data_IF_279352148973
#
_entry.id   IF_279352148973
#
_cell.length_a   1.000
_cell.length_b   1.000
_cell.length_c   1.000
_cell.angle_alpha   90.00
_cell.angle_beta   90.00
_cell.angle_gamma   90.00
#
_symmetry.space_group_name_H-M   'P 1'
#
loop_
_entity.id
_entity.type
_entity.pdbx_description
1 polymer ?
#
# COMPACT_ATOMS: atom_id res chain seq x y z
N UNK A 1 8.60 -35.86 38.99
CA UNK A 1 8.99 -35.38 39.82
C UNK A 1 8.81 -33.75 40.27
N UNK A 2 9.37 -33.18 39.14
CA UNK A 2 9.94 -31.99 39.71
C UNK A 2 8.67 -30.75 39.42
N UNK A 3 7.72 -31.05 38.30
CA UNK A 3 6.62 -30.13 38.39
C UNK A 3 5.83 -29.83 39.18
N UNK A 4 5.38 -30.88 39.91
CA UNK A 4 4.54 -30.83 41.43
C UNK A 4 5.03 -29.77 42.36
N UNK A 5 6.57 -29.98 42.72
CA UNK A 5 7.07 -28.95 43.52
C UNK A 5 6.77 -27.69 42.87
N UNK A 6 7.18 -27.58 42.04
CA UNK A 6 6.84 -25.99 40.99
C UNK A 6 5.19 -25.33 41.44
N UNK A 7 4.50 -26.78 41.55
CA UNK A 7 2.97 -25.86 41.01
C UNK A 7 2.72 -25.41 42.81
N UNK A 8 3.24 -26.33 43.48
CA UNK A 8 2.77 -26.00 45.57
C UNK A 8 3.99 -24.61 45.65
N UNK A 9 4.61 -24.36 45.27
CA UNK A 9 5.26 -23.12 45.10
C UNK A 9 4.65 -21.96 44.66
N UNK A 10 4.06 -22.17 43.61
CA UNK A 10 2.90 -21.40 42.50
C UNK A 10 2.00 -20.93 43.81
N UNK A 11 1.76 -21.77 44.68
CA UNK A 11 0.16 -21.93 45.62
C UNK A 11 0.70 -21.28 47.06
N UNK A 12 1.90 -21.39 47.42
CA UNK A 12 2.28 -20.86 48.44
C UNK A 12 2.84 -19.70 48.11
N UNK A 13 3.11 -18.90 47.15
CA UNK A 13 3.26 -17.15 46.79
C UNK A 13 2.03 -17.11 46.26
N UNK A 14 0.70 -17.59 45.92
CA UNK A 14 -0.44 -16.91 45.87
C UNK A 14 -1.08 -16.74 47.06
N UNK A 15 -1.02 -17.35 48.65
CA UNK A 15 -1.42 -17.34 49.74
C UNK A 15 -1.10 -16.42 50.28
N UNK A 16 0.82 -16.20 50.10
CA UNK A 16 1.67 -14.80 50.37
C UNK A 16 0.42 -13.77 49.94
N UNK A 17 0.50 -13.00 48.81
CA UNK A 17 0.69 -12.14 48.20
C UNK A 17 -1.04 -11.67 48.39
N UNK A 18 -2.03 -12.49 48.42
CA UNK A 18 -3.21 -12.62 49.16
C UNK A 18 -3.69 -11.65 50.60
N UNK A 19 -2.16 -12.49 51.39
CA UNK A 19 -1.83 -12.10 52.87
C UNK A 19 -1.70 -10.07 52.60
N UNK A 20 -0.57 -10.10 51.87
CA UNK A 20 -0.12 -8.82 51.69
C UNK A 20 -1.56 -7.85 51.53
N UNK A 21 -2.24 -8.30 50.38
CA UNK A 21 -3.30 -7.63 49.68
C UNK A 21 -4.17 -7.04 51.01
N UNK A 22 -4.54 -8.14 51.66
CA UNK A 22 -5.48 -7.90 52.94
C UNK A 22 -4.50 -6.86 53.94
N UNK A 23 -3.27 -7.14 54.29
CA UNK A 23 -3.03 -6.12 54.94
C UNK A 23 -2.69 -4.74 54.56
N UNK A 24 -2.83 -4.19 53.51
CA UNK A 24 -2.92 -3.04 52.14
C UNK A 24 -4.10 -2.19 52.53
N UNK A 25 -5.12 -3.61 52.11
CA UNK A 25 -6.42 -3.31 52.68
C UNK A 25 -7.17 -2.91 54.10
N UNK A 26 -6.65 -3.36 54.89
CA UNK A 26 -6.53 -2.80 56.02
C UNK A 26 -5.75 -1.03 56.71
N UNK A 27 -4.99 -1.22 55.97
CA UNK A 27 -4.17 0.11 55.97
C UNK A 27 -5.19 0.92 55.41
N UNK A 28 -5.97 0.77 53.76
CA UNK A 28 -6.24 1.62 53.44
C UNK A 28 -8.07 1.55 53.85
N UNK A 29 -8.79 1.11 54.86
CA UNK A 29 -9.63 0.87 56.02
C UNK A 29 -9.33 2.38 57.08
N UNK A 30 -8.41 2.51 57.09
CA UNK A 30 -7.68 3.46 57.79
C UNK A 30 -7.77 5.15 57.25
N UNK A 31 -7.25 5.03 56.16
CA UNK A 31 -6.43 6.12 55.50
C UNK A 31 -6.70 5.67 53.44
N UNK A 32 -8.30 5.93 53.38
CA UNK A 32 -9.11 5.37 52.18
C UNK A 32 -8.70 6.40 50.78
N UNK A 33 -7.44 7.69 51.31
CA UNK A 33 -7.33 8.62 50.23
C UNK A 33 -5.85 8.27 50.04
N UNK A 34 -5.27 7.32 50.88
CA UNK A 34 -3.53 7.28 49.86
C UNK A 34 -3.41 6.76 48.65
N UNK A 35 -3.11 7.30 48.04
CA UNK A 35 -2.59 6.60 46.68
C UNK A 35 -1.61 5.92 46.40
N UNK A 36 -1.00 5.61 47.20
CA UNK A 36 0.47 5.11 46.79
C UNK A 36 -0.36 3.37 47.28
N UNK A 37 -0.77 3.05 48.52
CA UNK A 37 -1.47 1.84 49.24
C UNK A 37 -2.32 1.84 47.86
N UNK A 38 -3.30 2.51 47.04
CA UNK A 38 -4.15 1.97 46.21
C UNK A 38 -3.82 1.70 45.48
N UNK A 39 -2.53 1.85 44.58
CA UNK A 39 -1.74 1.76 43.38
C UNK A 39 -1.46 0.43 43.83
N UNK A 40 -0.52 0.16 44.82
CA UNK A 40 -0.28 -1.20 45.26
C UNK A 40 -1.11 -2.49 45.35
N UNK A 41 -2.19 -2.20 45.84
CA UNK A 41 -3.42 -2.97 46.18
C UNK A 41 -3.56 -3.15 44.25
N UNK A 42 -3.71 -2.66 43.44
CA UNK A 42 -3.99 -2.89 42.28
C UNK A 42 -3.61 -3.63 41.72
N UNK A 43 -1.84 -3.45 41.92
CA UNK A 43 -0.90 -4.13 41.09
C UNK A 43 -1.28 -5.61 42.00
N UNK A 44 -1.09 -5.64 43.21
CA UNK A 44 -0.85 -7.00 43.51
C UNK A 44 -2.32 -7.58 43.50
N UNK A 45 -3.28 -7.17 43.00
CA UNK A 45 -4.22 -7.77 42.46
C UNK A 45 -3.84 -8.70 41.11
N UNK A 46 -3.27 -7.85 39.95
CA UNK A 46 -3.13 -8.09 39.23
C UNK A 46 -1.83 -9.17 39.34
N UNK A 47 -0.99 -9.13 39.98
CA UNK A 47 0.01 -10.35 40.14
C UNK A 47 -1.08 -11.37 41.28
N UNK A 48 -1.65 -11.34 41.66
CA UNK A 48 -2.59 -12.60 42.18
C UNK A 48 -3.20 -13.05 41.27
N UNK A 49 -4.00 -12.38 39.96
CA UNK A 49 -4.40 -12.69 38.73
C UNK A 49 -3.37 -13.83 37.75
N UNK A 50 -2.69 -13.44 37.64
CA UNK A 50 -1.62 -13.78 36.83
C UNK A 50 -0.77 -14.93 37.15
N UNK A 51 -0.84 -15.29 38.61
CA UNK A 51 -0.49 -16.27 39.53
C UNK A 51 -1.67 -17.78 39.40
N UNK A 52 -2.61 -16.90 39.82
CA UNK A 52 -3.81 -18.28 39.12
C UNK A 52 -3.86 -18.65 37.74
N UNK A 53 -3.73 -18.00 37.03
CA UNK A 53 -3.47 -18.08 35.76
C UNK A 53 -2.52 -19.13 35.23
N UNK A 54 -1.16 -19.07 35.65
CA UNK A 54 0.14 -19.78 36.04
C UNK A 54 -0.40 -21.40 36.27
N UNK A 55 -0.88 -21.25 37.41
CA UNK A 55 -1.38 -22.60 38.05
C UNK A 55 -2.23 -23.09 37.38
N UNK A 56 -3.84 -22.57 36.83
CA UNK A 56 -4.42 -23.37 35.65
C UNK A 56 -4.17 -24.11 34.71
N UNK A 57 -3.08 -23.25 33.80
CA UNK A 57 -2.48 -23.32 32.74
C UNK A 57 -1.87 -24.38 33.42
N UNK A 58 -0.72 -25.00 34.20
CA UNK A 58 -0.20 -26.12 34.84
C UNK A 58 -1.18 -27.25 35.27
N UNK A 59 -2.02 -27.11 35.95
CA UNK A 59 -2.98 -28.19 36.40
C UNK A 59 -3.70 -28.69 35.02
N UNK A 60 -4.10 -27.65 33.81
CA UNK A 60 -4.30 -27.93 32.97
C UNK A 60 -3.60 -28.65 31.95
N UNK A 61 -2.15 -28.42 31.76
CA UNK A 61 -0.98 -29.38 30.92
C UNK A 61 -1.01 -30.39 31.90
N UNK A 62 -0.62 -30.92 32.96
CA UNK A 62 -0.59 -31.76 33.65
C UNK A 62 -1.45 -32.74 33.37
N UNK A 63 -3.32 -32.30 33.15
CA UNK A 63 -4.24 -33.22 33.34
C UNK A 63 -4.36 -33.40 31.53
N UNK A 64 -3.87 -32.99 30.96
CA UNK A 64 -3.82 -33.16 29.20
C UNK A 64 -2.66 -34.33 28.88
N UNK A 65 -1.61 -35.50 29.48
CA UNK A 65 -1.52 -36.42 29.19
C UNK A 65 -2.03 -37.75 29.78
N UNK A 66 -3.07 -38.04 29.03
CA UNK A 66 -4.01 -38.98 29.31
C UNK A 66 -5.01 -38.90 28.52
N UNK A 67 -5.37 -39.51 27.05
CA UNK A 67 -6.74 -39.76 26.51
C UNK A 67 -7.11 -39.21 24.88
N UNK A 68 -7.12 -40.31 23.76
CA UNK A 68 -7.32 -39.84 22.48
C UNK A 68 -8.69 -40.14 22.40
N UNK A 69 -9.01 -39.20 21.22
CA UNK A 69 -10.59 -39.18 20.56
C UNK A 69 -12.23 -39.60 20.87
N UNK A 70 -12.48 -38.42 20.16
CA UNK A 70 -13.85 -38.50 19.20
C UNK A 70 -15.40 -38.15 19.83
N UNK A 71 -15.88 -37.54 19.09
CA UNK A 71 -17.15 -37.02 18.38
C UNK A 71 -18.71 -36.61 19.25
N UNK A 72 -18.90 -35.59 19.26
CA UNK A 72 -20.09 -34.67 18.89
C UNK A 72 -21.53 -34.95 19.89
N UNK A 73 -22.29 -34.05 19.90
CA UNK A 73 -23.67 -33.25 19.94
C UNK A 73 -24.28 -32.33 20.60
N UNK A 74 -24.42 -31.01 20.22
CA UNK A 74 -25.46 -30.32 20.62
C UNK A 74 -26.15 -30.58 21.92
N UNK A 75 -26.45 -29.39 23.34
CA UNK A 75 -26.51 -28.36 23.25
C UNK A 75 -26.67 -27.89 24.75
N UNK A 76 -26.61 -26.35 24.92
CA UNK A 76 -27.14 -25.45 25.61
C UNK A 76 -26.24 -25.45 27.50
N UNK A 77 -25.34 -24.05 27.35
CA UNK A 77 -25.36 -23.29 28.73
C UNK A 77 -23.62 -23.08 29.49
N UNK A 78 -23.10 -22.08 29.35
CA UNK A 78 -22.30 -21.29 29.97
C UNK A 78 -20.83 -21.80 30.64
N UNK A 79 -19.87 -21.48 29.80
CA UNK A 79 -18.38 -21.97 30.37
C UNK A 79 -17.15 -20.91 29.42
N UNK A 80 -16.30 -21.12 30.20
CA UNK A 80 -15.32 -19.74 30.01
C UNK A 80 -14.92 -18.97 29.19
N UNK A 81 -14.70 -17.57 28.75
CA UNK A 81 -14.48 -16.87 27.53
C UNK A 81 -13.04 -17.21 26.83
N UNK A 82 -13.22 -18.65 26.32
CA UNK A 82 -11.35 -18.41 25.29
C UNK A 82 -11.85 -17.25 24.22
N UNK A 83 -10.94 -16.29 24.22
CA UNK A 83 -11.14 -15.22 23.09
C UNK A 83 -10.90 -16.26 21.81
N UNK A 84 -12.27 -16.36 20.87
CA UNK A 84 -11.79 -16.92 20.02
C UNK A 84 -10.99 -15.97 18.96
N UNK A 85 -9.48 -16.25 18.62
CA UNK A 85 -8.88 -16.06 17.61
C UNK A 85 -9.25 -16.42 16.48
N UNK A 86 -10.17 -15.55 15.13
CA UNK A 86 -11.01 -16.06 14.20
C UNK A 86 -9.73 -15.70 13.07
N UNK A 87 -8.69 -14.92 13.37
CA UNK A 87 -7.28 -14.87 12.22
C UNK A 87 -6.30 -15.39 12.54
N UNK A 88 -5.35 -16.04 12.01
CA UNK A 88 -4.14 -16.36 12.57
C UNK A 88 -3.24 -15.33 11.72
N UNK A 89 -1.89 -15.12 12.30
CA UNK A 89 -1.00 -14.61 12.10
C UNK A 89 -0.28 -14.88 10.74
N UNK A 90 -0.24 -13.93 9.99
CA UNK A 90 0.07 -14.38 8.23
C UNK A 90 -0.80 -14.66 7.27
N UNK A 91 -2.01 -14.64 7.59
CA UNK A 91 -3.43 -14.90 6.87
C UNK A 91 -3.86 -13.86 6.01
N UNK A 92 -4.28 -13.82 5.12
CA UNK A 92 -4.86 -12.85 4.19
C UNK A 92 -5.83 -12.29 4.38
N UNK A 93 -6.29 -11.39 4.67
CA UNK A 93 -7.87 -10.48 5.33
C UNK A 93 -8.38 -9.32 4.22
N UNK A 94 -8.98 -8.63 4.33
CA UNK A 94 -9.71 -7.54 4.16
C UNK A 94 -9.71 -6.59 5.36
N UNK A 95 -9.46 -5.70 5.92
CA UNK A 95 -9.38 -4.62 6.74
C UNK A 95 -10.30 -3.23 6.15
N UNK A 96 -10.99 -3.14 7.39
CA UNK A 96 -11.75 -1.87 7.10
C UNK A 96 -10.89 -0.86 7.32
N UNK A 97 -10.88 -0.08 6.54
CA UNK A 97 -10.14 1.54 7.14
C UNK A 97 -11.10 2.87 6.00
N UNK A 98 -11.45 3.84 6.98
CA UNK A 98 -12.42 4.35 6.59
C UNK A 98 -13.64 4.30 5.74
N UNK A 99 -14.05 3.10 6.19
CA UNK A 99 -15.30 2.84 5.25
C UNK A 99 -14.98 2.15 3.81
N UNK A 100 -13.74 1.74 4.06
CA UNK A 100 -13.57 0.50 2.36
C UNK A 100 -12.79 0.00 3.47
N UNK A 101 -13.02 -1.76 2.65
CA UNK A 101 -12.17 -3.09 2.81
C UNK A 101 -10.81 -2.89 1.85
N UNK A 102 -9.90 -2.94 2.53
CA UNK A 102 -8.71 -2.70 2.00
C UNK A 102 -7.94 -4.16 1.87
N UNK A 103 -7.01 -4.93 1.01
CA UNK A 103 -6.61 -5.87 1.58
C UNK A 103 -4.77 -5.40 2.74
N UNK A 104 -4.96 -6.92 3.16
CA UNK A 104 -4.33 -6.57 4.04
C UNK A 104 -3.86 -7.93 4.77
N UNK A 105 -2.51 -8.21 5.54
CA UNK A 105 -1.96 -9.66 6.14
C UNK A 105 -2.12 -9.14 7.50
N UNK A 106 -2.88 -10.42 8.78
CA UNK A 106 -2.49 -10.64 9.53
C UNK A 106 -1.05 -10.74 10.32
N UNK A 107 -0.29 -9.46 10.93
CA UNK A 107 0.89 -9.87 11.52
C UNK A 107 1.00 -10.38 12.76
N UNK A 108 0.50 -10.20 13.54
CA UNK A 108 0.40 -10.86 15.28
C UNK A 108 -1.33 -10.53 15.59
N UNK A 109 -1.45 -11.39 16.71
CA UNK A 109 -2.59 -10.76 17.11
C UNK A 109 -2.40 -10.84 18.83
N UNK A 110 -2.98 -9.79 19.42
CA UNK A 110 -2.35 -9.48 20.76
C UNK A 110 -3.30 -10.32 22.20
N UNK A 111 -2.77 -10.18 22.96
CA UNK A 111 -3.25 -10.84 24.29
C UNK A 111 -5.28 -10.51 24.27
N UNK A 112 -5.06 -9.25 23.83
CA UNK A 112 -6.10 -8.64 24.19
C UNK A 112 -7.32 -8.65 23.05
N UNK A 113 -6.92 -9.47 21.81
CA UNK A 113 -8.08 -9.86 21.18
C UNK A 113 -7.81 -8.89 19.69
N UNK A 114 -7.46 -7.99 19.63
CA UNK A 114 -6.84 -6.77 18.94
C UNK A 114 -5.66 -7.18 17.65
N UNK A 115 -6.02 -7.61 16.51
CA UNK A 115 -5.14 -8.05 15.13
C UNK A 115 -4.55 -6.64 14.79
N UNK A 116 -3.04 -7.04 14.70
CA UNK A 116 -1.69 -5.95 14.04
C UNK A 116 -2.30 -6.72 12.67
N UNK A 117 -2.58 -5.66 11.58
CA UNK A 117 -2.85 -6.09 10.33
C UNK A 117 -2.40 -5.30 9.40
N UNK A 118 -1.54 -5.48 8.17
CA UNK A 118 -0.41 -5.06 7.62
C UNK A 118 -1.09 -4.71 5.94
N UNK A 119 -1.20 -3.59 5.90
CA UNK A 119 -2.22 -3.32 4.55
C UNK A 119 -1.03 -3.31 3.37
N UNK A 120 -1.67 -4.27 2.41
CA UNK A 120 -0.75 -4.22 1.08
C UNK A 120 -0.91 -2.64 -0.09
N UNK A 121 -0.03 -2.68 -0.71
CA UNK A 121 0.58 -1.61 -1.23
C UNK A 121 0.27 -0.20 -0.69
N UNK A 122 -0.01 -0.03 0.88
CA UNK A 122 0.32 1.43 1.48
C UNK A 122 1.64 1.22 2.49
N UNK A 123 1.92 -0.16 2.98
CA UNK A 123 3.25 -0.32 4.05
C UNK A 123 2.75 0.02 4.99
N UNK A 124 1.28 0.14 5.20
CA UNK A 124 1.42 0.91 6.53
C UNK A 124 0.58 -0.02 8.04
N UNK A 125 0.89 -0.33 8.99
CA UNK A 125 0.38 -1.04 9.40
C UNK A 125 -1.15 -0.18 10.68
N UNK A 126 -2.00 -1.46 11.11
CA UNK A 126 -3.03 -0.99 11.98
C UNK A 126 -3.73 -2.47 12.99
N UNK A 127 -3.72 -1.69 14.22
CA UNK A 127 -4.11 -2.57 15.08
C UNK A 127 -5.53 -1.97 15.04
N UNK A 128 -6.58 -3.30 14.56
CA UNK A 128 -7.80 -3.48 14.44
C UNK A 128 -8.39 -4.92 15.40
N UNK A 129 -9.67 -4.25 15.31
CA UNK A 129 -10.58 -5.61 15.92
C UNK A 129 -10.95 -6.26 15.02
N UNK A 130 -11.65 -7.62 15.74
CA UNK A 130 -12.06 -8.98 14.70
C UNK A 130 -13.61 -8.10 14.02
N UNK A 131 -13.87 -7.26 14.41
CA UNK A 131 -15.63 -6.97 14.08
C UNK A 131 -14.96 -5.48 12.31
N UNK A 132 -13.26 -5.22 12.43
CA UNK A 132 -12.70 -4.36 11.34
C UNK A 132 -11.61 -5.46 10.43
N UNK A 133 -12.29 -6.78 9.99
CA UNK A 133 -11.60 -7.51 9.55
C UNK A 133 -12.59 -8.73 9.10
N UNK A 134 -12.43 -8.88 8.06
CA UNK A 134 -12.94 -10.29 7.20
C UNK A 134 -11.72 -11.30 6.45
N UNK A 135 -12.76 -12.49 6.07
CA UNK A 135 -11.79 -13.09 5.13
C UNK A 135 -11.95 -12.66 4.07
N UNK A 136 -10.50 -12.86 3.35
CA UNK A 136 -11.16 -12.64 1.39
C UNK A 136 -12.11 -14.14 0.84
N UNK A 137 -12.91 -13.63 0.24
CA UNK A 137 -13.90 -14.91 -0.10
C UNK A 137 -13.00 -14.98 -1.49
N UNK A 138 -11.94 -15.66 -1.44
CA UNK A 138 -11.73 -16.82 -2.37
C UNK A 138 -12.69 -17.78 -2.93
N UNK A 139 -12.85 -17.28 -4.32
CA UNK A 139 -13.70 -18.13 -5.19
C UNK A 139 -13.29 -19.41 -5.75
N UNK A 140 -12.92 -20.39 -4.96
CA UNK A 140 -12.15 -21.50 -5.35
C UNK A 140 -12.28 -22.02 -6.78
N UNK A 141 -13.22 -21.58 -7.95
CA UNK A 141 -13.15 -22.06 -9.06
C UNK A 141 -11.92 -20.76 -10.05
N UNK A 142 -11.52 -20.02 -9.25
CA UNK A 142 -10.85 -18.97 -9.97
C UNK A 142 -9.08 -19.13 -9.65
N UNK A 143 -9.24 -19.92 -8.38
CA UNK A 143 -7.68 -19.88 -7.85
C UNK A 143 -7.14 -21.25 -8.88
N UNK A 144 -8.02 -22.36 -8.43
CA UNK A 144 -7.76 -23.83 -9.18
C UNK A 144 -6.81 -23.55 -11.00
N UNK A 145 -7.03 -22.79 -11.41
CA UNK A 145 -6.34 -22.50 -12.88
C UNK A 145 -5.26 -21.62 -12.75
N UNK A 146 -4.67 -20.76 -11.58
CA UNK A 146 -3.31 -19.78 -11.73
C UNK A 146 -2.21 -20.83 -10.89
N UNK A 147 -1.26 -21.00 -11.72
CA UNK A 147 0.24 -21.31 -11.31
C UNK A 147 0.47 -20.84 -9.87
N UNK A 148 1.11 -21.79 -9.25
CA UNK A 148 1.66 -21.79 -7.88
C UNK A 148 2.30 -20.29 -7.88
N UNK A 149 2.32 -19.69 -6.66
CA UNK A 149 3.30 -18.68 -5.94
C UNK A 149 4.41 -18.47 -6.36
N UNK A 150 4.97 -19.36 -6.58
CA UNK A 150 6.50 -19.49 -6.81
C UNK A 150 6.94 -19.53 -8.88
N UNK A 151 5.68 -19.96 -9.58
CA UNK A 151 5.77 -19.72 -10.83
C UNK A 151 5.06 -18.31 -11.64
N UNK A 152 4.52 -17.80 -10.50
CA UNK A 152 4.77 -16.32 -11.25
C UNK A 152 5.47 -15.51 -10.88
N UNK A 153 6.27 -15.13 -12.19
CA UNK A 153 7.18 -14.40 -12.79
C UNK A 153 6.76 -12.63 -12.78
N UNK A 154 8.20 -11.66 -12.47
CA UNK A 154 7.77 -10.32 -13.30
C UNK A 154 7.31 -10.49 -14.79
N UNK A 155 6.36 -9.79 -15.39
CA UNK A 155 5.71 -9.95 -16.74
C UNK A 155 4.42 -10.73 -16.71
N UNK A 156 4.30 -11.47 -15.70
CA UNK A 156 3.07 -11.99 -16.04
C UNK A 156 1.68 -11.78 -16.17
N UNK A 157 1.00 -12.03 -17.47
CA UNK A 157 -0.33 -11.58 -17.55
C UNK A 157 -1.69 -12.48 -16.89
N UNK A 158 -2.36 -11.51 -15.98
CA UNK A 158 -3.29 -12.30 -15.27
C UNK A 158 -4.40 -11.03 -15.08
N UNK A 159 -5.86 -11.39 -14.40
CA UNK A 159 -6.50 -10.59 -13.93
C UNK A 159 -6.03 -10.42 -12.23
N UNK A 160 -6.49 -9.43 -11.60
CA UNK A 160 -6.81 -9.10 -10.50
C UNK A 160 -7.90 -8.34 -10.38
N UNK A 161 -8.59 -8.82 -9.08
CA UNK A 161 -9.67 -7.74 -8.06
C UNK A 161 -9.01 -6.73 -8.11
N UNK A 162 -9.60 -5.30 -7.93
CA UNK A 162 -9.41 -4.12 -7.46
C UNK A 162 -10.28 -3.63 -6.18
N UNK A 163 -9.39 -3.53 -5.43
CA UNK A 163 -10.24 -3.58 -3.83
C UNK A 163 -11.26 -2.27 -4.44
N UNK A 164 -10.44 -1.17 -5.15
CA UNK A 164 -12.11 0.05 -4.80
C UNK A 164 -13.48 -0.44 -4.79
N UNK A 165 -13.41 -1.44 -6.44
CA UNK A 165 -14.97 -1.59 -6.64
C UNK A 165 -15.15 -3.37 -6.46
N UNK A 166 -14.01 -3.93 -6.38
CA UNK A 166 -13.82 -5.45 -6.22
C UNK A 166 -14.15 -5.97 -7.73
N UNK A 167 -14.11 -5.09 -8.62
CA UNK A 167 -14.04 -5.66 -9.98
C UNK A 167 -12.88 -6.39 -10.49
N UNK A 168 -12.31 -7.29 -10.90
CA UNK A 168 -11.67 -7.69 -11.85
C UNK A 168 -11.06 -7.41 -12.94
N UNK A 169 -10.17 -6.95 -13.41
CA UNK A 169 -9.37 -6.19 -14.52
C UNK A 169 -8.19 -6.84 -14.83
N UNK A 170 -7.68 -6.86 -16.13
CA UNK A 170 -6.59 -7.18 -16.69
C UNK A 170 -5.30 -6.26 -16.55
N UNK A 171 -4.72 -7.37 -15.82
CA UNK A 171 -3.10 -6.77 -15.16
C UNK A 171 -2.22 -7.42 -15.41
N UNK A 172 -0.88 -6.66 -15.36
CA UNK A 172 0.69 -7.51 -15.48
C UNK A 172 1.30 -7.56 -14.49
N UNK A 173 1.83 -8.52 -13.77
CA UNK A 173 2.84 -8.17 -12.73
C UNK A 173 3.79 -7.86 -12.74
N UNK A 174 4.17 -6.38 -12.32
CA UNK A 174 5.24 -5.87 -12.40
C UNK A 174 7.14 -6.31 -11.39
N UNK A 175 6.15 -7.11 -10.51
CA UNK A 175 7.35 -7.42 -9.01
C UNK A 175 6.77 -8.15 -8.28
N UNK A 176 7.22 -9.17 -7.64
CA UNK A 176 6.79 -10.48 -6.62
C UNK A 176 7.51 -9.47 -5.21
N UNK A 177 6.72 -9.82 -4.27
CA UNK A 177 6.48 -9.07 -2.73
C UNK A 177 6.49 -10.02 -2.09
N UNK A 178 7.30 -10.17 -0.95
CA UNK A 178 7.16 -11.49 0.19
C UNK A 178 5.99 -11.80 -0.06
N UNK A 179 4.86 -11.14 0.15
CA UNK A 179 2.85 -10.96 0.62
C UNK A 179 2.05 -11.00 -0.57
N UNK A 180 2.39 -10.75 -1.31
CA UNK A 180 1.66 -10.43 -2.99
C UNK A 180 2.29 -10.19 -4.09
N UNK A 181 2.05 -9.64 -4.93
CA UNK A 181 2.21 -8.85 -5.89
C UNK A 181 1.77 -7.83 -6.46
N UNK A 182 2.51 -6.85 -6.74
CA UNK A 182 2.47 -5.85 -7.47
C UNK A 182 2.13 -6.03 -9.05
N UNK A 183 0.97 -5.00 -9.03
CA UNK A 183 0.22 -5.57 -10.49
C UNK A 183 -0.28 -3.91 -11.30
N UNK A 184 0.06 -4.35 -12.68
CA UNK A 184 -0.29 -2.95 -13.47
C UNK A 184 -1.34 -3.42 -14.34
N UNK A 185 -2.52 -2.37 -13.58
CA UNK A 185 -3.94 -2.56 -14.61
C UNK A 185 -3.87 -1.84 -15.87
N UNK A 186 -4.05 -2.86 -16.61
CA UNK A 186 -3.84 -2.49 -18.28
C UNK A 186 -5.20 -1.23 -18.27
N UNK A 187 -5.44 -0.10 -18.94
CA UNK A 187 -6.05 0.72 -19.51
C UNK A 187 -5.53 2.35 -18.58
N UNK A 188 -6.01 2.04 -17.05
CA UNK A 188 -5.49 3.13 -16.12
C UNK A 188 -4.17 3.19 -15.70
N UNK A 189 -3.24 2.50 -16.20
CA UNK A 189 -1.69 2.37 -15.60
C UNK A 189 -1.42 2.55 -14.05
N UNK A 190 -2.66 2.54 -13.60
CA UNK A 190 -1.94 2.39 -11.75
C UNK A 190 -1.30 0.73 -11.64
N UNK A 191 -0.26 1.15 -10.92
CA UNK A 191 -0.03 -0.28 -9.97
C UNK A 191 -0.36 -0.30 -8.15
N UNK A 192 -0.75 -1.57 -8.44
CA UNK A 192 -1.08 -1.99 -6.79
C UNK A 192 -0.36 -3.02 -6.29
N UNK A 193 -0.49 -3.00 -5.06
CA UNK A 193 -0.04 -4.16 -4.37
C UNK A 193 -1.49 -4.74 -4.20
N UNK A 194 -1.78 -6.65 -4.68
CA UNK A 194 -2.49 -7.36 -4.40
C UNK A 194 -2.33 -8.80 -3.65
N UNK A 195 -3.17 -9.26 -2.76
CA UNK A 195 -2.87 -10.45 -2.39
C UNK A 195 -3.11 -11.66 -3.68
N UNK A 196 -2.36 -13.07 -3.10
CA UNK A 196 -2.28 -13.75 -4.20
C UNK A 196 -4.21 -14.63 -4.64
N UNK A 197 -4.87 -14.42 -3.38
CA UNK A 197 -5.74 -14.67 -3.56
C UNK A 197 -7.27 -13.43 -4.64
N UNK A 198 -6.75 -12.61 -4.91
CA UNK A 198 -7.16 -11.32 -5.42
C UNK A 198 -6.59 -11.84 -6.98
N UNK A 199 -5.60 -12.80 -7.20
CA UNK A 199 -5.14 -12.79 -8.86
C UNK A 199 -6.20 -13.82 -8.77
N UNK A 200 -6.61 -13.98 -10.46
CA UNK A 200 -7.24 -14.57 -11.28
C UNK A 200 -6.33 -15.33 -13.02
N UNK A 201 -6.45 -16.43 -12.97
CA UNK A 201 -6.04 -16.78 -14.49
C UNK A 201 -6.47 -15.66 -15.45
N UNK A 202 -5.60 -15.51 -16.19
CA UNK A 202 -6.09 -15.21 -17.55
C UNK A 202 -7.01 -15.59 -18.79
N UNK A 203 -6.83 -16.83 -18.04
CA UNK A 203 -8.42 -17.78 -19.13
C UNK A 203 -9.53 -16.82 -18.99
N UNK A 204 -10.08 -16.45 -20.14
CA UNK A 204 -11.27 -15.67 -20.59
C UNK A 204 -12.15 -16.72 -20.23
N UNK A 205 -12.81 -16.80 -19.42
CA UNK A 205 -14.65 -16.99 -19.48
C UNK A 205 -15.58 -15.91 -20.11
N UNK A 206 -15.83 -16.21 -21.15
CA UNK A 206 -16.84 -15.38 -21.93
C UNK A 206 -17.93 -14.50 -20.97
N UNK A 207 -17.78 -13.41 -21.02
CA UNK A 207 -19.20 -12.33 -20.59
C UNK A 207 -19.64 -12.30 -21.86
N UNK A 208 -20.76 -12.94 -22.03
CA UNK A 208 -21.65 -12.87 -23.38
C UNK A 208 -22.20 -11.46 -23.85
N UNK A 209 -21.46 -11.22 -25.06
CA UNK A 209 -21.86 -10.01 -25.64
C UNK A 209 -21.83 -10.35 -27.23
N UNK A 210 -22.78 -10.48 -28.07
CA UNK A 210 -22.92 -11.29 -29.45
C UNK A 210 -22.06 -10.50 -31.07
N UNK A 211 -22.06 -11.44 -31.33
CA UNK A 211 -20.95 -11.46 -32.70
C UNK A 211 -20.53 -10.35 -32.94
N UNK A 212 -19.80 -10.23 -34.46
CA UNK A 212 -19.25 -11.38 -35.37
C UNK A 212 -17.97 -11.17 -36.47
N UNK A 213 -17.61 -12.79 -36.11
CA UNK A 213 -16.32 -12.98 -37.34
C UNK A 213 -15.63 -12.05 -37.91
N UNK A 214 -14.01 -13.11 -38.22
CA UNK A 214 -13.46 -13.25 -39.28
C UNK A 214 -12.04 -12.12 -39.40
N UNK A 215 -11.27 -12.15 -38.88
CA UNK A 215 -9.90 -12.88 -39.70
C UNK A 215 -8.27 -13.45 -39.37
N UNK A 216 -8.05 -14.18 -39.42
CA UNK A 216 -6.26 -14.89 -39.23
C UNK A 216 -5.25 -14.28 -40.35
N UNK A 217 -4.46 -13.67 -39.88
CA UNK A 217 -3.09 -14.22 -41.01
C UNK A 217 -1.36 -14.11 -40.29
N UNK A 218 -1.36 -15.44 -39.81
CA UNK A 218 -0.01 -15.78 -39.44
C UNK A 218 1.42 -14.91 -39.72
N UNK A 219 2.29 -15.16 -38.95
CA UNK A 219 3.42 -15.81 -39.02
C UNK A 219 4.78 -15.02 -39.72
N UNK A 220 5.65 -14.76 -39.08
CA UNK A 220 6.91 -15.18 -38.95
C UNK A 220 8.38 -14.73 -38.51
N UNK A 221 9.35 -15.79 -38.32
CA UNK A 221 10.68 -15.76 -37.32
C UNK A 221 11.38 -14.88 -37.47
N UNK A 222 12.36 -14.02 -36.67
CA UNK A 222 13.99 -14.89 -36.75
C UNK A 222 15.01 -14.62 -35.22
N UNK A 223 15.38 -15.28 -34.84
CA UNK A 223 16.67 -15.41 -34.59
C UNK A 223 17.39 -14.60 -33.97
N UNK A 224 17.98 -14.56 -32.83
CA UNK A 224 19.90 -14.81 -32.18
C UNK A 224 20.35 -13.26 -31.95
N UNK A 225 21.24 -13.86 -30.39
CA UNK A 225 22.40 -13.37 -30.27
C UNK A 225 22.76 -12.59 -29.15
N UNK A 226 23.33 -13.20 -28.32
CA UNK A 226 24.28 -12.66 -27.56
C UNK A 226 24.60 -11.74 -26.26
N UNK A 227 25.04 -12.13 -25.09
CA UNK A 227 24.70 -11.67 -23.80
C UNK A 227 26.37 -10.89 -23.76
N UNK A 228 26.54 -10.67 -22.31
CA UNK A 228 27.78 -10.57 -21.55
C UNK A 228 27.94 -9.35 -20.28
N UNK A 229 27.90 -10.46 -19.25
CA UNK A 229 28.50 -8.84 -17.70
C UNK A 229 29.15 -8.22 -17.99
N UNK A 230 29.24 -7.44 -16.83
CA UNK A 230 30.23 -6.74 -16.12
C UNK A 230 29.67 -5.67 -14.84
N UNK A 231 29.91 -6.01 -13.88
CA UNK A 231 29.90 -6.04 -12.39
C UNK A 231 30.30 -4.56 -11.94
N UNK A 232 29.63 -3.88 -10.83
CA UNK A 232 30.17 -3.06 -9.74
C UNK A 232 30.52 -1.36 -9.53
N UNK A 233 29.62 -1.33 -8.79
CA UNK A 233 29.69 -0.01 -8.08
C UNK A 233 28.60 0.64 -7.45
N UNK A 234 28.97 0.61 -6.11
CA UNK A 234 28.22 0.92 -5.18
C UNK A 234 28.05 2.37 -4.73
N UNK A 235 27.28 3.60 -5.24
CA UNK A 235 27.24 4.57 -4.01
C UNK A 235 25.65 4.76 -3.89
N UNK A 236 25.23 5.19 -3.18
CA UNK A 236 24.01 6.19 -2.62
C UNK A 236 23.24 6.74 -3.90
N UNK A 237 22.90 6.60 -4.77
CA UNK A 237 22.40 7.84 -5.50
C UNK A 237 20.46 7.62 -5.64
N UNK A 238 20.13 8.83 -4.74
CA UNK A 238 19.12 9.43 -4.90
C UNK A 238 17.96 9.17 -5.77
N UNK A 239 17.10 8.55 -5.64
CA UNK A 239 16.59 7.76 -7.41
C UNK A 239 16.20 9.00 -7.94
N UNK A 240 15.88 8.47 -9.19
CA UNK A 240 15.97 9.23 -10.66
C UNK A 240 14.60 10.14 -10.25
N UNK A 241 14.19 11.13 -10.65
CA UNK A 241 12.71 11.86 -10.93
C UNK A 241 11.93 10.97 -11.75
N UNK A 242 10.76 10.72 -11.37
CA UNK A 242 9.83 9.63 -12.27
C UNK A 242 9.27 10.82 -13.74
N UNK A 243 9.99 10.38 -15.23
CA UNK A 243 9.88 11.07 -15.95
C UNK A 243 8.74 10.05 -16.62
N UNK A 244 7.27 11.21 -16.86
CA UNK A 244 6.10 10.36 -18.04
C UNK A 244 6.58 10.96 -19.21
N UNK A 245 7.13 9.51 -20.00
CA UNK A 245 7.01 9.51 -21.57
C UNK A 245 6.20 9.83 -22.51
N UNK A 246 5.80 11.12 -23.28
CA UNK A 246 5.18 11.95 -23.71
C UNK A 246 4.26 10.26 -24.66
N UNK A 247 2.83 10.51 -24.60
CA UNK A 247 2.36 9.43 -25.37
C UNK A 247 2.17 9.73 -27.25
N UNK A 248 3.11 9.12 -27.50
CA UNK A 248 2.59 9.13 -28.81
C UNK A 248 1.19 9.34 -29.98
N UNK A 249 1.48 9.93 -30.60
CA UNK A 249 -0.08 10.38 -31.42
C UNK A 249 0.24 9.08 -32.10
N UNK A 250 -0.70 8.09 -32.75
CA UNK A 250 -1.37 6.51 -33.01
C UNK A 250 -1.95 7.56 -34.50
N UNK A 251 -1.00 6.59 -35.38
CA UNK A 251 -1.32 6.94 -37.18
C UNK A 251 -2.82 6.75 -37.43
N UNK A 252 -3.64 6.40 -36.42
CA UNK A 252 -4.90 6.32 -37.08
C UNK A 252 -6.07 7.44 -36.84
N UNK A 253 -5.00 8.64 -36.32
CA UNK A 253 -5.58 9.98 -36.27
C UNK A 253 -5.21 10.81 -37.35
N UNK A 254 -3.93 10.59 -38.57
CA UNK A 254 -3.58 11.42 -39.61
C UNK A 254 -4.79 11.36 -40.24
N UNK A 255 -5.00 12.96 -40.94
CA UNK A 255 -5.85 13.53 -41.79
C UNK A 255 -5.23 12.77 -43.33
N UNK A 256 -6.05 12.15 -43.96
CA UNK A 256 -6.24 11.69 -45.26
C UNK A 256 -6.66 12.56 -46.40
N UNK A 257 -6.58 12.67 -47.11
CA UNK A 257 -6.99 13.58 -48.42
C UNK A 257 -8.58 12.77 -48.18
N UNK A 258 -8.76 11.59 -48.66
CA UNK A 258 -9.74 10.64 -48.79
C UNK A 258 -10.85 11.30 -47.83
N UNK A 259 -10.76 11.53 -46.73
CA UNK A 259 -12.02 11.84 -45.32
C UNK A 259 -12.85 13.31 -45.81
N UNK A 260 -14.26 13.22 -45.79
CA UNK A 260 -15.14 13.89 -45.61
C UNK A 260 -14.64 15.79 -44.30
N UNK A 261 -15.04 16.40 -44.58
CA UNK A 261 -14.31 17.75 -43.84
C UNK A 261 -14.56 18.06 -42.23
N UNK A 262 -15.99 17.51 -41.70
CA UNK A 262 -16.17 17.04 -40.62
C UNK A 262 -15.37 15.82 -39.71
N UNK A 263 -14.71 15.04 -40.61
CA UNK A 263 -14.33 13.85 -39.91
C UNK A 263 -12.47 14.40 -39.49
N UNK A 264 -11.83 15.02 -40.83
CA UNK A 264 -10.38 15.94 -40.60
C UNK A 264 -10.82 16.91 -39.48
N UNK A 265 -12.06 17.66 -39.16
CA UNK A 265 -11.94 18.62 -37.89
C UNK A 265 -12.01 17.47 -36.82
N UNK A 266 -12.71 16.50 -36.47
CA UNK A 266 -12.62 15.77 -35.86
C UNK A 266 -11.27 15.03 -35.19
N UNK A 267 -10.64 14.56 -36.50
CA UNK A 267 -9.29 14.41 -36.27
C UNK A 267 -8.08 15.67 -35.54
N UNK A 268 -8.29 16.84 -36.83
CA UNK A 268 -7.56 17.81 -36.15
C UNK A 268 -7.79 17.70 -34.06
N UNK A 269 -9.36 17.87 -33.80
CA UNK A 269 -9.21 18.63 -32.57
C UNK A 269 -8.89 17.53 -31.81
N UNK A 270 -8.78 16.13 -31.50
CA UNK A 270 -8.38 14.93 -31.01
C UNK A 270 -6.74 15.03 -30.94
N UNK A 271 -6.33 14.95 -32.03
CA UNK A 271 -4.35 15.53 -32.06
C UNK A 271 -4.17 17.00 -31.27
N UNK A 272 -5.02 18.34 -31.04
CA UNK A 272 -4.84 19.21 -30.31
C UNK A 272 -4.77 18.65 -29.13
N UNK A 273 -6.23 18.07 -28.48
CA UNK A 273 -6.07 17.72 -26.92
C UNK A 273 -4.90 16.77 -26.54
N UNK A 274 -4.27 15.74 -27.88
CA UNK A 274 -3.27 14.89 -27.60
C UNK A 274 -1.76 16.15 -27.31
N UNK A 275 -1.98 16.96 -28.13
CA UNK A 275 -0.69 17.77 -28.03
C UNK A 275 -0.31 18.26 -27.17
N UNK A 276 -1.82 19.35 -26.72
CA UNK A 276 -1.91 20.00 -25.42
C UNK A 276 -1.67 18.93 -23.88
N UNK A 277 -1.87 17.86 -23.82
CA UNK A 277 -1.70 16.68 -22.66
C UNK A 277 -0.65 16.53 -22.74
N UNK A 278 0.09 16.22 -24.26
CA UNK A 278 1.71 16.22 -23.95
C UNK A 278 2.30 17.34 -23.44
N UNK A 279 2.43 18.44 -24.01
CA UNK A 279 2.87 20.12 -23.18
C UNK A 279 2.44 20.11 -21.80
N UNK A 280 1.60 19.58 -21.13
CA UNK A 280 1.10 19.58 -19.76
C UNK A 280 1.68 18.60 -18.97
N UNK A 281 2.21 17.47 -19.89
CA UNK A 281 3.19 16.18 -18.85
C UNK A 281 4.59 16.97 -19.17
N UNK A 282 5.19 17.20 -19.91
CA UNK A 282 6.44 17.82 -20.26
C UNK A 282 6.38 18.77 -18.97
N UNK A 283 5.40 19.71 -18.75
CA UNK A 283 6.08 21.17 -17.52
C UNK A 283 5.76 20.25 -16.38
N UNK A 284 4.96 19.07 -16.09
CA UNK A 284 4.62 18.88 -14.78
C UNK A 284 6.01 18.11 -14.62
N UNK A 285 6.51 17.12 -15.64
CA UNK A 285 7.90 16.40 -15.46
C UNK A 285 9.12 17.65 -15.05
N UNK A 286 8.89 18.80 -15.92
CA UNK A 286 9.86 19.60 -15.51
C UNK A 286 10.02 20.51 -14.13
N UNK A 287 8.23 20.17 -13.51
CA UNK A 287 8.69 20.81 -11.83
C UNK A 287 8.75 19.75 -11.18
N UNK A 288 9.02 18.30 -11.57
CA UNK A 288 8.91 17.28 -10.43
C UNK A 288 10.69 17.42 -10.75
N UNK A 289 11.55 17.06 -11.73
CA UNK A 289 12.39 17.20 -11.97
C UNK A 289 13.29 18.93 -11.00
N UNK A 290 12.71 19.85 -10.86
CA UNK A 290 13.51 21.02 -10.40
C UNK A 290 12.76 20.83 -8.93
N UNK A 291 11.83 19.97 -8.55
CA UNK A 291 11.94 19.80 -7.46
C UNK A 291 12.50 18.70 -6.46
N UNK A 292 12.65 17.95 -7.45
CA UNK A 292 13.76 16.95 -7.28
C UNK A 292 15.06 17.71 -6.69
N UNK A 293 15.63 17.79 -7.73
CA UNK A 293 16.98 18.71 -7.94
C UNK A 293 16.71 20.32 -6.47
N UNK A 294 16.15 20.10 -6.11
CA UNK A 294 15.86 21.28 -5.13
C UNK A 294 15.59 20.28 -3.51
N UNK A 295 14.93 19.50 -3.65
CA UNK A 295 15.44 18.32 -2.14
C UNK A 295 17.04 17.59 -2.68
N UNK A 296 17.51 17.52 -3.32
CA UNK A 296 19.03 17.13 -3.46
C UNK A 296 20.01 18.00 -3.37
N UNK A 297 19.47 18.76 -3.80
CA UNK A 297 20.34 20.35 -3.00
C UNK A 297 20.32 20.62 -1.20
N UNK A 298 19.07 20.17 -1.01
CA UNK A 298 18.73 20.59 0.67
C UNK A 298 19.37 19.74 1.40
N UNK A 299 19.46 18.43 0.79
CA UNK A 299 20.20 17.27 1.59
C UNK A 299 22.04 17.19 1.77
N UNK A 300 22.17 17.81 0.07
CA UNK A 300 23.71 18.06 0.09
C UNK A 300 24.30 19.59 1.36
N UNK A 301 23.40 20.38 1.57
CA UNK A 301 23.68 21.71 1.88
C UNK A 301 23.40 20.81 3.62
N UNK A 302 22.51 20.11 4.38
CA UNK A 302 22.71 19.36 5.74
C UNK A 302 23.97 18.35 5.75
N UNK A 303 23.94 17.71 4.35
CA UNK A 303 25.34 16.70 4.50
C UNK A 303 26.57 17.40 4.62
N UNK A 304 26.65 18.81 4.10
CA UNK A 304 28.15 19.41 4.65
C UNK A 304 28.69 20.55 5.25
N UNK A 305 27.41 20.22 6.41
CA UNK A 305 27.35 20.90 8.05
C UNK A 305 27.41 22.34 7.65
N UNK A 306 27.56 23.13 7.05
CA UNK A 306 27.62 24.69 6.93
C UNK A 306 27.11 25.61 8.01
N UNK A 307 27.52 25.46 9.17
CA UNK A 307 26.86 26.47 10.11
C UNK A 307 26.99 27.43 9.91
N UNK A 308 25.39 28.32 10.10
CA UNK A 308 24.68 29.46 10.15
C UNK A 308 25.70 30.47 10.30
N UNK A 309 25.98 31.02 8.92
CA UNK A 309 26.55 32.29 8.89
C UNK A 309 28.08 32.69 8.59
N UNK A 310 28.57 32.31 7.15
CA UNK A 310 29.56 32.92 6.63
C UNK A 310 28.99 33.12 5.27
N UNK A 311 28.49 34.01 4.97
CA UNK A 311 28.04 34.75 3.59
C UNK A 311 29.23 34.99 2.82
N UNK A 312 29.63 34.60 1.63
CA UNK A 312 30.92 34.97 1.13
C UNK A 312 31.37 34.29 -0.29
N UNK A 313 30.68 34.44 -1.33
CA UNK A 313 31.16 34.86 -2.70
C UNK A 313 31.59 33.36 -3.19
N UNK A 314 30.81 33.21 -4.23
CA UNK A 314 31.32 32.04 -5.03
C UNK A 314 29.85 30.82 -5.43
N UNK A 315 29.40 31.47 -6.12
CA UNK A 315 28.67 30.57 -6.79
C UNK A 315 27.42 30.78 -8.41
N UNK A 316 28.58 30.76 -8.96
CA UNK A 316 28.22 31.53 -10.51
C UNK A 316 27.84 30.15 -11.44
N UNK A 317 26.32 31.15 -11.82
CA UNK A 317 25.49 30.67 -12.96
C UNK A 317 24.72 29.49 -12.61
N UNK A 318 23.40 29.57 -11.99
CA UNK A 318 22.49 28.73 -11.93
C UNK A 318 21.12 29.94 -12.14
N UNK A 319 20.47 29.83 -13.01
CA UNK A 319 18.79 30.90 -12.54
C UNK A 319 18.15 30.40 -11.63
N UNK A 320 18.90 30.89 -10.54
CA UNK A 320 18.00 30.72 -8.93
C UNK A 320 16.43 30.94 -9.14
N UNK A 321 16.00 29.92 -8.61
CA UNK A 321 13.99 29.98 -8.19
C UNK A 321 14.11 31.26 -7.18
N UNK A 322 14.73 31.84 -6.39
CA UNK A 322 14.42 33.18 -6.06
C UNK A 322 15.43 34.61 -7.19
N UNK A 323 15.77 33.94 -8.40
CA UNK A 323 15.92 35.40 -9.08
C UNK A 323 15.02 35.75 -9.91
N UNK A 324 14.79 37.23 -9.44
CA UNK A 324 13.76 38.37 -9.74
C UNK A 324 13.55 38.03 -11.08
N UNK A 325 12.34 38.09 -11.67
CA UNK A 325 12.01 37.60 -13.17
C UNK A 325 12.65 39.13 -13.50
N UNK A 326 12.80 38.65 -14.99
CA UNK A 326 13.22 40.16 -15.79
C UNK A 326 12.08 41.27 -16.48
N UNK A 327 10.79 40.49 -15.91
CA UNK A 327 9.47 41.70 -16.16
C UNK A 327 9.02 41.64 -14.89
N UNK A 328 8.26 42.86 -15.23
CA UNK A 328 7.46 43.55 -14.10
C UNK A 328 6.30 42.96 -13.60
N UNK A 329 5.80 42.07 -14.28
CA UNK A 329 4.97 41.54 -13.53
C UNK A 329 5.14 39.98 -13.06
N UNK A 330 6.28 39.38 -13.24
CA UNK A 330 6.61 38.36 -12.34
C UNK A 330 6.56 37.93 -11.15
N UNK A 331 5.52 36.78 -10.75
CA UNK A 331 5.83 36.66 -9.10
C UNK A 331 6.80 35.54 -8.76
N UNK A 332 7.88 35.82 -7.85
CA UNK A 332 8.73 35.26 -7.36
C UNK A 332 8.22 33.76 -6.80
N UNK A 333 8.56 32.62 -7.33
CA UNK A 333 8.52 31.51 -6.76
C UNK A 333 7.57 30.42 -7.81
N UNK A 334 6.76 30.83 -8.55
CA UNK A 334 5.57 30.58 -9.66
C UNK A 334 6.44 30.20 -10.95
N UNK A 335 6.61 28.95 -11.32
CA UNK A 335 7.31 28.54 -12.28
C UNK A 335 5.77 28.50 -13.38
N UNK A 336 6.83 29.90 -14.41
CA UNK A 336 5.80 30.17 -15.92
C UNK A 336 5.31 31.54 -15.58
N UNK A 337 5.93 32.10 -14.46
CA UNK A 337 5.08 33.10 -14.23
C UNK A 337 5.54 34.74 -15.40
N UNK A 338 6.71 33.99 -16.43
CA UNK A 338 6.92 35.39 -17.28
C UNK A 338 6.47 35.04 -18.74
N UNK A 339 5.22 34.13 -18.90
CA UNK A 339 4.51 34.19 -19.84
C UNK A 339 3.55 35.29 -19.34
N UNK A 340 4.16 36.77 -20.26
CA UNK A 340 3.05 37.41 -20.51
C UNK A 340 1.47 37.31 -20.90
N UNK A 341 0.44 38.07 -20.15
CA UNK A 341 -1.32 37.47 -21.36
C UNK A 341 -0.93 37.76 -22.69
N UNK A 342 -1.43 36.30 -23.44
CA UNK A 342 -1.37 36.78 -24.71
C UNK A 342 -2.21 37.21 -25.90
N UNK A 343 -1.47 38.33 -26.02
CA UNK A 343 -2.26 39.42 -26.86
C UNK A 343 -3.70 38.58 -28.13
N UNK A 344 -4.34 38.72 -27.49
CA UNK A 344 -5.89 38.07 -28.06
C UNK A 344 -5.54 38.92 -29.57
N UNK A 345 -5.23 38.53 -30.71
CA UNK A 345 -5.52 39.45 -32.01
C UNK A 345 -7.32 39.13 -32.67
N UNK A 346 -8.00 40.47 -32.04
CA UNK A 346 -9.76 40.16 -32.36
C UNK A 346 -9.69 40.01 -34.21
N UNK A 347 -9.98 38.70 -34.32
CA UNK A 347 -10.54 38.40 -35.63
C UNK A 347 -11.40 39.25 -36.04
N UNK A 348 -11.80 40.36 -35.78
CA UNK A 348 -12.65 41.49 -36.56
C UNK A 348 -11.94 42.45 -37.70
N UNK A 349 -10.59 42.23 -37.86
CA UNK A 349 -9.41 43.20 -38.35
C UNK A 349 -8.72 42.37 -39.46
N UNK A 350 -9.37 41.39 -39.52
CA UNK A 350 -9.06 40.20 -41.14
C UNK A 350 -9.89 41.78 -42.10
N UNK A 351 -9.25 42.32 -42.24
CA UNK A 351 -10.14 42.96 -44.16
C UNK A 351 -9.94 41.96 -45.09
N UNK A 352 -10.81 42.44 -45.72
CA UNK A 352 -11.13 40.81 -46.95
C UNK A 352 -10.22 41.49 -48.03
N UNK A 353 -9.54 40.88 -48.41
CA UNK A 353 -8.93 41.02 -49.75
C UNK A 353 -9.65 40.50 -50.86
N UNK A 354 -10.55 41.07 -51.48
CA UNK A 354 -11.20 41.13 -52.21
C UNK A 354 -10.37 42.36 -53.66
N UNK A 355 -9.41 41.71 -54.38
CA UNK A 355 -9.22 42.14 -55.59
C UNK A 355 -8.55 41.27 -56.66
#
# INVERSE_FOLDING_TARGET
MSTTASLKELETRLVAFTKQLQNIQELLQSDPTNEEFLSIAKDLVEVIQLTKETIDYKVNTASSTCGLESHKTQEHCLEPRALEIGFVPGSAVEALQQGVWYPAHVDSVTSDGSYNVAFLGFGTTAELQQDALRAIDVNAAQTGQLPEKEAITEGFKCRAKYYGDAVVYSCLVTKVTALGFQVLFDGYGNSEEVPYEYLSSAVELPQMEVGTVVAQVSSADAVDGGGAHAAAATEQKVAPAVIHKPIKIPENLQILPSDTEAEKDRKRKRMRAIKSLNRHKNIDNERNIKQHDWKAFQHKAKKKGIKKGVSGVLSKRGSSMFASPETVHGRVGVVGSDQGMTNFSDARNKKSKHA
#
